data_IF_041061090739
#
_entry.id   IF_041061090739
#
_cell.length_a   1.000
_cell.length_b   1.000
_cell.length_c   1.000
_cell.angle_alpha   90.00
_cell.angle_beta   90.00
_cell.angle_gamma   90.00
#
_symmetry.space_group_name_H-M   'P 1'
#
loop_
_entity.id
_entity.type
_entity.pdbx_description
1 polymer ?
#
# COMPACT_ATOMS: atom_id res chain seq x y z
N UNK A 1 -4.76 33.07 27.29
CA UNK A 1 -4.44 33.15 26.00
C UNK A 1 -4.21 31.33 25.45
N UNK A 2 -5.76 30.87 24.79
CA UNK A 2 -6.16 29.59 24.09
C UNK A 2 -5.03 29.36 22.87
N UNK A 3 -4.22 28.27 23.26
CA UNK A 3 -3.67 27.83 22.33
C UNK A 3 -4.60 26.90 21.18
N UNK A 4 -4.93 27.42 20.31
CA UNK A 4 -5.45 26.01 19.35
C UNK A 4 -4.36 25.38 18.92
N UNK A 5 -4.13 24.21 19.33
CA UNK A 5 -3.72 23.35 18.70
C UNK A 5 -4.41 22.63 17.58
N UNK A 6 -4.00 22.72 16.06
CA UNK A 6 -4.68 21.97 15.61
C UNK A 6 -4.59 20.89 15.43
N UNK A 7 -5.95 19.68 15.67
CA UNK A 7 -5.94 18.44 15.65
C UNK A 7 -5.13 17.67 14.59
N UNK A 8 -4.47 16.68 14.69
CA UNK A 8 -3.42 16.17 13.85
C UNK A 8 -4.28 14.78 13.44
N UNK A 9 -5.15 14.79 14.13
CA UNK A 9 -6.36 13.52 14.12
C UNK A 9 -6.84 13.31 12.35
N UNK A 10 -5.66 12.64 11.35
CA UNK A 10 -5.89 11.75 10.67
C UNK A 10 -5.61 10.52 10.88
N UNK A 11 -6.61 9.52 11.46
CA UNK A 11 -6.13 7.65 11.53
C UNK A 11 -5.94 7.25 9.89
N UNK A 12 -5.04 6.38 9.95
CA UNK A 12 -4.04 6.09 8.23
C UNK A 12 -5.17 5.10 7.84
N UNK A 13 -5.45 5.37 6.94
CA UNK A 13 -6.49 5.40 5.87
C UNK A 13 -7.03 3.76 5.92
N UNK A 14 -6.35 3.06 5.79
CA UNK A 14 -6.12 1.26 6.57
C UNK A 14 -6.65 1.27 7.76
N UNK A 15 -7.04 2.14 8.57
CA UNK A 15 -7.36 2.26 10.15
C UNK A 15 -8.58 2.69 10.08
N UNK A 16 -9.19 2.90 9.48
CA UNK A 16 -10.53 3.73 9.03
C UNK A 16 -11.62 2.40 8.89
N UNK A 17 -10.85 1.18 8.79
CA UNK A 17 -12.41 -0.24 8.87
C UNK A 17 -12.47 -0.80 10.05
N UNK A 18 -11.98 -0.50 11.04
CA UNK A 18 -12.52 -0.72 12.67
C UNK A 18 -13.93 0.18 13.19
N UNK A 19 -15.06 -0.93 13.11
CA UNK A 19 -16.00 0.19 13.49
C UNK A 19 -16.37 0.99 14.55
N UNK A 20 -14.88 1.64 15.21
CA UNK A 20 -15.11 2.03 16.36
C UNK A 20 -14.38 3.95 16.19
N UNK A 21 -14.27 4.34 14.65
CA UNK A 21 -13.82 5.38 14.38
C UNK A 21 -13.77 6.68 15.06
N UNK A 22 -12.49 6.42 15.76
CA UNK A 22 -11.53 7.62 15.85
C UNK A 22 -10.03 7.75 15.97
N UNK A 23 -8.94 8.67 15.75
CA UNK A 23 -7.63 8.08 15.75
C UNK A 23 -7.40 7.80 17.55
N UNK A 24 -6.80 7.32 18.20
CA UNK A 24 -6.66 6.55 19.17
C UNK A 24 -5.12 6.35 19.41
N UNK A 25 -4.74 7.00 21.15
CA UNK A 25 -3.10 6.41 21.41
C UNK A 25 -3.18 5.15 21.27
N UNK A 26 -4.33 4.21 21.53
CA UNK A 26 -4.53 2.50 21.26
C UNK A 26 -4.31 2.42 20.16
N UNK A 27 -5.10 2.70 19.29
CA UNK A 27 -5.20 2.65 17.56
C UNK A 27 -3.44 2.48 16.97
N UNK A 28 -3.03 3.66 17.57
CA UNK A 28 -1.72 4.01 17.18
C UNK A 28 -0.48 2.89 17.62
N UNK A 29 -0.74 2.46 19.15
CA UNK A 29 0.47 1.58 19.65
C UNK A 29 -0.10 -0.12 19.26
N UNK A 30 -1.58 0.21 18.47
CA UNK A 30 -1.48 -1.44 17.75
C UNK A 30 -1.03 -1.24 16.84
N UNK A 31 -0.97 -0.41 15.83
CA UNK A 31 -0.65 -0.26 14.39
C UNK A 31 0.93 -0.60 14.07
N UNK A 32 1.08 -1.85 13.83
CA UNK A 32 2.28 -2.46 14.02
C UNK A 32 2.94 -2.00 12.96
N UNK A 33 4.57 -2.08 12.54
CA UNK A 33 5.09 -1.47 11.18
C UNK A 33 4.81 -2.30 10.00
N UNK A 34 3.97 -2.99 9.54
CA UNK A 34 4.03 -3.60 8.27
C UNK A 34 2.51 -2.72 7.79
N UNK A 35 1.89 -2.75 8.74
CA UNK A 35 0.48 -1.32 8.09
C UNK A 35 1.07 -0.40 7.92
N UNK A 36 2.22 0.28 9.01
CA UNK A 36 2.34 1.57 8.19
C UNK A 36 3.05 1.91 6.65
N UNK A 37 3.83 0.82 6.65
CA UNK A 37 4.68 0.16 5.31
C UNK A 37 3.60 -0.01 4.62
N UNK A 38 2.60 -0.45 4.94
CA UNK A 38 1.91 -0.54 3.46
C UNK A 38 0.73 0.55 3.28
N UNK A 39 0.57 0.99 4.42
CA UNK A 39 0.10 2.56 3.81
C UNK A 39 1.05 3.53 2.97
N UNK A 40 2.28 3.85 3.54
CA UNK A 40 3.27 4.35 3.08
C UNK A 40 3.47 4.06 1.94
N UNK A 41 3.52 3.03 1.11
CA UNK A 41 3.37 2.09 0.00
C UNK A 41 2.12 2.39 -1.04
N UNK A 42 1.38 2.19 -0.49
CA UNK A 42 -0.21 3.25 -0.89
C UNK A 42 -0.47 4.24 -1.78
N UNK A 43 0.70 5.31 -0.74
CA UNK A 43 1.13 6.95 -0.83
C UNK A 43 1.78 7.02 -1.99
N UNK A 44 2.77 6.78 -1.96
CA UNK A 44 3.69 6.63 -3.26
C UNK A 44 3.67 6.24 -4.46
N UNK A 45 3.52 7.12 -5.48
CA UNK A 45 3.55 6.86 -6.97
C UNK A 45 4.79 6.68 -7.72
N UNK A 46 5.97 8.00 -7.17
CA UNK A 46 7.29 7.69 -7.97
C UNK A 46 7.99 7.78 -6.89
N UNK A 47 9.77 7.82 -6.86
CA UNK A 47 10.02 8.46 -6.10
C UNK A 47 10.48 9.56 -5.26
N UNK A 48 9.81 10.30 -5.98
CA UNK A 48 9.71 12.08 -5.91
C UNK A 48 8.87 11.84 -4.68
N UNK A 49 7.82 10.89 -4.50
CA UNK A 49 6.76 10.81 -3.37
C UNK A 49 7.26 10.60 -2.06
N UNK A 50 8.76 9.91 -2.05
CA UNK A 50 8.78 9.04 -0.73
C UNK A 50 8.93 10.13 0.47
N UNK A 51 10.11 11.50 0.13
CA UNK A 51 10.29 12.06 1.53
C UNK A 51 9.31 13.26 2.23
N UNK A 52 8.24 13.18 1.03
CA UNK A 52 6.96 14.38 1.63
C UNK A 52 6.27 12.84 2.51
N UNK A 53 5.58 12.00 1.79
CA UNK A 53 5.18 10.89 2.67
C UNK A 53 5.88 10.51 3.74
N UNK A 54 6.72 10.08 3.76
CA UNK A 54 7.29 9.54 5.48
C UNK A 54 7.48 10.75 5.77
N UNK A 55 7.80 11.93 5.66
CA UNK A 55 7.58 13.42 6.53
C UNK A 55 6.62 13.92 7.26
N UNK A 56 5.42 13.34 6.40
CA UNK A 56 4.31 13.50 6.55
C UNK A 56 3.60 12.31 7.66
N UNK A 57 4.08 11.46 8.18
CA UNK A 57 3.70 10.02 8.94
C UNK A 57 4.50 10.18 9.91
N UNK A 58 5.99 10.70 9.83
CA UNK A 58 6.87 11.12 11.04
C UNK A 58 6.41 12.31 11.72
N UNK A 59 5.96 13.49 10.97
CA UNK A 59 5.05 15.04 11.87
C UNK A 59 3.79 14.50 12.67
N UNK A 60 2.93 13.35 11.89
CA UNK A 60 1.77 13.10 12.56
C UNK A 60 1.81 11.70 14.08
N UNK A 61 3.44 11.62 14.18
CA UNK A 61 3.48 10.41 15.05
C UNK A 61 3.52 9.33 14.80
N UNK A 62 3.46 8.87 13.77
CA UNK A 62 2.96 7.22 12.96
C UNK A 62 4.39 6.82 12.82
N UNK A 63 5.80 7.66 12.67
CA UNK A 63 6.70 7.07 12.55
C UNK A 63 7.64 8.08 13.55
N UNK A 64 8.62 7.42 14.42
CA UNK A 64 9.87 7.90 15.23
C UNK A 64 10.29 8.87 14.65
N UNK A 65 11.13 10.50 14.79
CA UNK A 65 12.01 10.89 14.29
C UNK A 65 13.30 10.37 13.86
N UNK A 66 14.06 9.13 14.63
CA UNK A 66 14.79 8.90 14.63
C UNK A 66 14.70 7.36 13.84
N UNK A 67 13.78 6.97 13.17
CA UNK A 67 13.80 6.40 12.06
C UNK A 67 13.14 6.78 10.83
N UNK A 68 13.10 8.32 10.87
CA UNK A 68 12.90 8.59 9.41
C UNK A 68 13.95 8.27 8.14
N UNK A 69 14.50 8.35 8.34
CA UNK A 69 15.91 7.76 7.23
C UNK A 69 16.25 6.42 7.34
N UNK A 70 15.44 5.84 7.85
CA UNK A 70 15.59 4.17 7.98
C UNK A 70 14.00 3.61 6.65
N UNK A 71 13.31 4.61 7.08
CA UNK A 71 12.25 4.25 6.07
C UNK A 71 12.51 5.26 5.15
N UNK A 72 12.85 5.98 4.62
CA UNK A 72 13.60 6.82 3.43
C UNK A 72 14.05 5.86 2.36
N UNK A 73 15.50 5.07 3.17
CA UNK A 73 16.15 4.49 2.68
C UNK A 73 15.50 3.40 1.93
N UNK A 74 14.70 2.57 2.80
CA UNK A 74 13.99 1.30 3.03
C UNK A 74 13.15 1.55 1.66
N UNK A 75 12.04 2.35 1.22
CA UNK A 75 11.34 2.69 0.41
C UNK A 75 12.14 3.04 -0.74
N UNK A 76 12.56 3.81 -1.03
CA UNK A 76 13.48 4.03 -2.03
C UNK A 76 14.20 3.11 -2.43
N UNK A 77 14.55 1.79 -1.65
CA UNK A 77 15.32 0.53 -2.08
C UNK A 77 14.17 0.11 -2.87
N UNK A 78 13.11 -0.15 -2.77
CA UNK A 78 11.99 -0.37 -2.96
C UNK A 78 11.38 -0.45 -4.33
N UNK A 79 11.49 0.79 -4.11
CA UNK A 79 11.36 1.94 -5.95
C UNK A 79 12.11 1.16 -7.02
N UNK A 80 12.94 1.57 -6.17
CA UNK A 80 14.50 1.28 -7.41
C UNK A 80 14.67 -0.23 -7.62
N UNK A 81 13.97 -0.83 -6.98
CA UNK A 81 14.31 -2.50 -7.32
C UNK A 81 12.70 -2.39 -8.10
N UNK A 82 12.03 -1.97 -8.13
CA UNK A 82 10.62 -2.20 -8.49
C UNK A 82 10.29 -1.18 -9.13
N UNK A 83 10.55 -0.84 -10.54
CA UNK A 83 10.46 1.19 -10.82
C UNK A 83 8.81 0.83 -11.82
N UNK A 84 8.48 -0.92 -12.33
CA UNK A 84 7.41 -0.78 -13.11
C UNK A 84 6.36 -0.86 -11.52
N UNK A 85 6.15 -0.59 -10.35
CA UNK A 85 4.82 -0.57 -9.66
C UNK A 85 4.75 1.07 -9.38
N UNK A 86 5.64 2.00 -9.67
CA UNK A 86 5.85 3.77 -9.27
C UNK A 86 6.28 4.46 -10.67
N UNK A 87 5.19 4.19 -11.71
CA UNK A 87 5.85 5.17 -12.45
C UNK A 87 4.42 6.05 -12.87
N UNK A 88 4.47 6.46 -11.68
CA UNK A 88 3.95 8.06 -11.56
C UNK A 88 1.81 7.96 -11.50
N UNK A 89 1.23 9.20 -10.23
CA UNK A 89 0.19 8.62 -10.01
C UNK A 89 -0.98 8.74 -11.60
N UNK A 90 -0.69 9.35 -12.15
CA UNK A 90 -1.67 8.99 -13.61
C UNK A 90 -1.67 7.85 -14.30
N UNK A 91 -0.42 6.53 -13.98
CA UNK A 91 -0.81 5.06 -14.19
C UNK A 91 -1.17 4.04 -13.18
N UNK A 92 -1.71 4.74 -12.05
CA UNK A 92 -1.84 3.97 -11.00
C UNK A 92 -3.06 4.16 -10.40
N UNK A 93 -3.74 3.02 -10.18
CA UNK A 93 -5.28 3.05 -9.34
C UNK A 93 -4.95 2.20 -8.09
N UNK A 94 -4.32 2.97 -7.13
CA UNK A 94 -4.05 2.22 -5.96
C UNK A 94 -5.41 2.22 -5.03
N UNK A 95 -5.49 1.34 -3.87
CA UNK A 95 -7.12 0.55 -3.19
C UNK A 95 -8.46 1.19 -3.66
N UNK A 96 -8.23 1.06 -5.38
CA UNK A 96 -9.67 0.86 -5.85
C UNK A 96 -10.63 -0.31 -5.33
N UNK A 97 -11.81 -0.51 -5.32
CA UNK A 97 -12.45 -1.24 -5.23
C UNK A 97 -13.25 -1.66 -6.40
N UNK A 98 -13.17 -3.12 -6.41
CA UNK A 98 -14.18 -4.00 -7.57
C UNK A 98 -14.69 -5.21 -6.87
N UNK A 99 -16.07 -4.84 -7.70
CA UNK A 99 -17.29 -5.36 -7.23
C UNK A 99 -16.97 -6.66 -7.93
N UNK A 100 -17.12 -7.96 -7.19
CA UNK A 100 -17.52 -8.80 -8.05
C UNK A 100 -19.05 -9.05 -7.91
N UNK A 101 -19.86 -10.09 -8.83
CA UNK A 101 -20.87 -11.05 -9.52
C UNK A 101 -21.92 -11.13 -8.31
N UNK A 102 -21.05 -11.59 -7.14
CA UNK A 102 -21.88 -12.43 -5.69
C UNK A 102 -22.39 -11.08 -4.97
N UNK A 103 -21.52 -9.85 -5.35
CA UNK A 103 -21.97 -8.59 -4.24
C UNK A 103 -21.01 -7.83 -3.48
N UNK A 104 -19.90 -9.27 -3.56
CA UNK A 104 -18.54 -8.99 -2.60
C UNK A 104 -17.52 -7.96 -3.17
N UNK A 105 -16.79 -7.03 -1.95
CA UNK A 105 -16.23 -6.26 -2.74
C UNK A 105 -14.69 -6.37 -2.31
N UNK A 106 -13.96 -6.23 -3.13
CA UNK A 106 -12.52 -6.56 -3.29
C UNK A 106 -11.65 -5.81 -3.76
N UNK A 107 -10.50 -5.28 -2.97
CA UNK A 107 -9.80 -4.27 -3.23
C UNK A 107 -7.88 -4.51 -2.89
N UNK A 108 -7.52 -4.86 -4.47
CA UNK A 108 -6.06 -4.80 -4.63
C UNK A 108 -5.53 -3.50 -4.29
N UNK A 109 -3.92 -3.70 -4.00
CA UNK A 109 -3.26 -2.52 -3.07
C UNK A 109 -2.97 -1.49 -4.04
N UNK A 110 -2.88 -2.06 -5.68
CA UNK A 110 -2.44 -1.64 -6.33
C UNK A 110 -2.58 -2.11 -8.26
N UNK A 111 -3.42 -1.48 -8.95
CA UNK A 111 -3.62 -1.54 -9.97
C UNK A 111 -2.85 -0.72 -11.11
N UNK A 112 -1.68 -0.81 -11.95
CA UNK A 112 -1.09 -0.16 -12.62
C UNK A 112 -0.98 -0.81 -14.48
N UNK A 113 -1.10 1.02 -14.96
CA UNK A 113 -1.64 0.89 -16.46
C UNK A 113 -0.38 0.40 -17.16
N UNK A 114 -0.33 -0.30 -18.06
CA UNK A 114 0.61 -0.34 -19.07
C UNK A 114 0.73 -0.34 -20.52
N UNK A 115 1.02 -0.60 -21.25
CA UNK A 115 1.11 -0.16 -22.71
C UNK A 115 -0.05 -0.97 -23.33
N UNK A 116 -0.82 -0.53 -23.84
CA UNK A 116 -1.94 -1.06 -25.29
C UNK A 116 -3.34 -1.29 -24.05
N UNK A 117 -3.54 -0.93 -22.90
CA UNK A 117 -4.34 -0.61 -22.05
C UNK A 117 -4.48 -1.92 -21.09
N UNK A 118 -3.53 -2.54 -21.18
CA UNK A 118 -2.89 -3.71 -20.81
C UNK A 118 -2.59 -3.51 -18.96
N UNK A 119 -2.91 -3.87 -18.37
CA UNK A 119 -2.60 -3.48 -16.38
C UNK A 119 -1.89 -4.79 -15.92
N UNK A 120 -1.31 -4.36 -14.60
CA UNK A 120 -1.00 -4.87 -13.90
C UNK A 120 -1.54 -5.27 -12.36
N UNK A 121 -1.47 -6.23 -12.29
CA UNK A 121 -2.10 -6.40 -9.99
C UNK A 121 -0.87 -6.38 -9.18
N UNK A 122 -0.92 -5.39 -8.42
CA UNK A 122 0.16 -5.52 -7.53
C UNK A 122 -0.61 -5.80 -5.59
N UNK A 123 -0.12 -6.46 -5.50
CA UNK A 123 -0.23 -6.34 -3.86
C UNK A 123 1.03 -6.67 -3.05
N UNK A 124 0.74 -5.86 -1.93
CA UNK A 124 2.02 -6.00 -0.75
C UNK A 124 1.85 -6.67 0.78
N UNK A 125 2.26 -7.62 1.22
CA UNK A 125 2.41 -8.65 1.96
C UNK A 125 3.10 -8.26 2.99
N UNK A 126 3.28 -8.07 4.53
CA UNK A 126 4.18 -7.97 5.16
C UNK A 126 4.00 -9.61 5.97
N UNK A 127 5.61 -10.03 5.98
CA UNK A 127 5.36 -11.50 6.71
C UNK A 127 5.47 -12.56 5.65
N UNK A 128 5.59 -13.69 6.27
CA UNK A 128 5.83 -15.01 5.32
C UNK A 128 4.42 -15.11 4.30
N UNK A 129 5.23 -15.58 3.14
CA UNK A 129 4.60 -16.00 2.22
C UNK A 129 3.30 -16.99 2.44
N UNK A 130 1.81 -16.79 1.52
CA UNK A 130 0.94 -17.67 1.76
C UNK A 130 -0.29 -17.90 0.47
N UNK A 131 -0.33 -19.30 0.57
CA UNK A 131 -0.95 -19.62 -0.75
C UNK A 131 -2.54 -18.84 -0.49
N UNK A 132 -2.59 -18.63 0.07
CA UNK A 132 -3.79 -17.43 0.54
C UNK A 132 -3.49 -16.03 -0.16
N UNK A 133 -2.58 -15.98 -0.10
CA UNK A 133 -1.92 -14.48 -0.96
C UNK A 133 -2.03 -14.67 -2.59
N UNK A 134 -1.73 -15.62 -3.09
CA UNK A 134 -1.62 -16.17 -4.38
C UNK A 134 -3.72 -16.29 -4.87
N UNK A 135 -4.06 -16.78 -4.38
CA UNK A 135 -5.66 -17.10 -4.23
C UNK A 135 -6.22 -15.67 -4.41
N UNK A 136 -6.12 -14.93 -3.47
CA UNK A 136 -6.03 -13.28 -3.72
C UNK A 136 -6.35 -12.41 -4.50
N UNK A 137 -4.81 -12.73 -4.95
CA UNK A 137 -4.16 -11.59 -6.02
C UNK A 137 -4.60 -12.43 -7.70
N UNK A 138 -5.29 -14.06 -7.69
CA UNK A 138 -5.54 -14.33 -8.69
C UNK A 138 -7.22 -14.06 -8.94
N UNK A 139 -7.70 -13.98 -7.43
CA UNK A 139 -9.42 -13.55 -7.70
C UNK A 139 -9.33 -12.27 -8.71
N UNK A 140 -8.09 -10.63 -8.18
CA UNK A 140 -8.58 -9.88 -8.54
C UNK A 140 -8.29 -9.94 -9.74
N UNK A 141 -7.24 -10.20 -10.99
CA UNK A 141 -7.03 -10.70 -11.69
C UNK A 141 -8.73 -11.40 -12.66
N UNK A 142 -8.72 -12.08 -12.21
CA UNK A 142 -10.11 -12.76 -12.62
C UNK A 142 -11.28 -11.62 -12.73
N UNK A 143 -11.57 -10.67 -11.41
CA UNK A 143 -12.73 -10.04 -11.53
C UNK A 143 -12.41 -8.98 -12.48
N UNK A 144 -10.90 -8.08 -12.86
CA UNK A 144 -10.74 -7.29 -13.83
C UNK A 144 -10.85 -7.76 -15.03
N UNK A 145 -10.36 -9.02 -15.25
CA UNK A 145 -10.55 -9.92 -16.90
C UNK A 145 -12.62 -10.12 -16.96
N UNK A 146 -13.11 -10.13 -16.31
CA UNK A 146 -14.53 -10.21 -15.88
C UNK A 146 -15.50 -8.83 -16.53
N UNK A 147 -14.53 -7.81 -15.60
CA UNK A 147 -14.73 -6.44 -16.25
C UNK A 147 -14.23 -5.69 -17.00
N UNK A 148 -14.20 -6.82 -18.33
CA UNK A 148 -13.47 -6.65 -19.26
C UNK A 148 -11.94 -5.65 -20.04
N UNK A 149 -10.96 -5.49 -18.37
CA UNK A 149 -9.80 -5.22 -18.63
C UNK A 149 -8.76 -6.47 -19.00
N UNK A 150 -7.98 -6.15 -19.64
CA UNK A 150 -6.57 -7.58 -20.10
C UNK A 150 -5.67 -6.84 -18.63
N UNK A 151 -5.79 -7.84 -18.08
CA UNK A 151 -4.24 -8.27 -16.79
C UNK A 151 -3.11 -8.42 -17.25
N UNK A 152 -2.24 -8.03 -17.58
CA UNK A 152 -0.99 -8.91 -18.36
C UNK A 152 -0.08 -9.50 -17.55
N UNK A 153 -0.01 -9.07 -15.92
CA UNK A 153 0.61 -10.02 -15.13
C UNK A 153 0.38 -9.27 -13.51
N UNK A 154 0.50 -10.16 -12.69
CA UNK A 154 0.13 -10.16 -11.26
C UNK A 154 1.38 -10.60 -10.15
N UNK A 155 1.71 -9.32 -9.46
CA UNK A 155 2.62 -9.53 -8.69
C UNK A 155 2.22 -9.46 -7.04
N UNK A 156 2.88 -10.11 -5.84
CA UNK A 156 2.45 -10.24 -4.82
C UNK A 156 4.90 -9.50 -4.30
N UNK A 157 4.10 -8.43 -3.97
CA UNK A 157 5.59 -7.78 -2.80
C UNK A 157 5.31 -8.16 -1.73
N UNK A 158 6.68 -9.10 -1.20
CA UNK A 158 6.61 -9.38 0.33
C UNK A 158 7.89 -8.52 0.88
N UNK A 159 7.43 -7.83 1.83
CA UNK A 159 8.01 -7.16 2.87
C UNK A 159 8.38 -7.85 4.02
N UNK A 160 9.85 -8.20 4.03
CA UNK A 160 10.18 -8.35 5.67
C UNK A 160 10.29 -6.78 6.46
N UNK A 161 9.62 -6.51 7.69
CA UNK A 161 9.68 -5.39 8.21
C UNK A 161 11.01 -5.56 8.96
N UNK A 162 11.53 -6.41 9.52
CA UNK A 162 12.80 -6.51 10.55
C UNK A 162 13.92 -6.69 9.63
N UNK A 163 14.12 -7.08 8.25
CA UNK A 163 15.36 -6.67 7.72
C UNK A 163 14.77 -5.41 6.80
N UNK A 164 13.99 -4.60 7.01
CA UNK A 164 14.12 -3.70 5.59
C UNK A 164 14.43 -4.11 3.81
N UNK A 165 13.48 -5.37 3.91
CA UNK A 165 13.97 -5.95 2.35
C UNK A 165 12.26 -6.43 2.05
N UNK A 166 11.95 -6.37 0.93
CA UNK A 166 11.30 -6.98 -0.63
C UNK A 166 11.65 -7.76 -1.60
N UNK A 167 11.20 -8.80 -1.49
CA UNK A 167 10.95 -9.83 -2.72
C UNK A 167 9.71 -10.03 -3.54
N UNK A 168 9.83 -10.27 -4.91
CA UNK A 168 8.34 -10.08 -5.98
C UNK A 168 8.48 -11.69 -6.25
N UNK A 169 6.89 -12.04 -6.03
CA UNK A 169 6.77 -13.30 -6.10
C UNK A 169 5.51 -12.90 -7.67
N UNK A 170 5.68 -13.30 -8.97
CA UNK A 170 4.80 -13.66 -10.13
C UNK A 170 3.60 -14.61 -9.99
N UNK A 171 2.39 -13.87 -9.89
CA UNK A 171 0.86 -15.24 -9.90
C UNK A 171 0.63 -15.33 -10.81
N UNK A 172 0.95 -14.63 -11.96
CA UNK A 172 0.08 -14.52 -13.46
C UNK A 172 1.38 -14.06 -14.10
#
# INVERSE_FOLDING_TARGET
MKTFRINPNKPLDSLRKSKSGFDSRELRESAGKGKIIHELLSKINSEADIEAVVSFYTSNGWIEENKKTDYIHFLSSVVEKFPFIFPGKEFILSEREIAGADGAVWRPDRIVKGTDNRWKVIDFKTGREKNEHKKQVKLYTNLLSEAGMTVESSHIIYIDTERFSASLTDVL
#
